data_IF_118777213950
#
_entry.id   IF_118777213950
#
_cell.length_a   1.000
_cell.length_b   1.000
_cell.length_c   1.000
_cell.angle_alpha   90.00
_cell.angle_beta   90.00
_cell.angle_gamma   90.00
#
_symmetry.space_group_name_H-M   'P 1'
#
loop_
_entity.id
_entity.type
_entity.pdbx_description
1 polymer ?
#
# COMPACT_ATOMS: atom_id res chain seq x y z
N UNK A 1 -1.84 -22.69 7.44
CA UNK A 1 -0.26 -22.79 8.11
C UNK A 1 0.06 -21.98 7.18
N UNK A 2 1.20 -20.29 7.55
CA UNK A 2 1.84 -19.29 6.82
C UNK A 2 2.51 -20.36 6.24
N UNK A 3 3.42 -21.24 6.38
CA UNK A 3 4.34 -22.23 5.84
C UNK A 3 4.20 -22.81 4.25
N UNK A 4 2.31 -22.87 4.30
CA UNK A 4 1.76 -23.38 3.46
C UNK A 4 1.30 -22.64 2.43
N UNK A 5 1.11 -21.48 2.78
CA UNK A 5 1.42 -20.25 1.95
C UNK A 5 2.70 -19.68 0.87
N UNK A 6 3.41 -19.70 1.97
CA UNK A 6 5.08 -19.09 1.60
C UNK A 6 5.54 -20.31 0.02
N UNK A 7 5.13 -21.68 0.73
CA UNK A 7 4.90 -22.66 -0.33
C UNK A 7 4.77 -22.36 -1.39
N UNK A 8 3.04 -22.44 -1.74
CA UNK A 8 2.75 -22.07 -2.54
C UNK A 8 2.80 -20.72 -3.72
N UNK A 9 3.06 -19.68 -2.72
CA UNK A 9 3.73 -18.23 -3.31
C UNK A 9 4.92 -18.77 -4.32
N UNK A 10 6.15 -19.03 -3.44
CA UNK A 10 7.10 -19.28 -4.18
C UNK A 10 7.12 -20.67 -5.52
N UNK A 11 5.98 -21.63 -5.40
CA UNK A 11 5.52 -22.63 -6.66
C UNK A 11 5.27 -21.76 -7.84
N UNK A 12 3.94 -20.27 -6.97
CA UNK A 12 3.98 -19.57 -8.01
C UNK A 12 4.97 -18.78 -9.03
N UNK A 13 5.62 -18.49 -8.21
CA UNK A 13 7.34 -17.69 -9.23
C UNK A 13 7.38 -18.59 -10.08
N UNK A 14 7.71 -19.80 -9.34
CA UNK A 14 8.74 -20.75 -10.24
C UNK A 14 7.67 -21.12 -11.71
N UNK A 15 6.50 -21.22 -11.62
CA UNK A 15 5.74 -20.96 -12.77
C UNK A 15 5.86 -19.89 -13.93
N UNK A 16 5.73 -18.37 -13.42
CA UNK A 16 6.06 -17.48 -13.94
C UNK A 16 7.51 -17.49 -14.36
N UNK A 17 8.52 -17.97 -13.49
CA UNK A 17 9.84 -17.49 -14.20
C UNK A 17 9.73 -18.97 -15.89
N UNK A 18 9.23 -19.70 -15.32
CA UNK A 18 9.01 -21.00 -16.54
C UNK A 18 8.18 -20.26 -17.84
N UNK A 19 7.34 -19.63 -17.44
CA UNK A 19 6.63 -18.58 -18.57
C UNK A 19 7.21 -17.32 -19.26
N UNK A 20 8.06 -16.94 -18.33
CA UNK A 20 8.85 -15.69 -18.95
C UNK A 20 10.11 -16.46 -19.96
N UNK A 21 10.82 -18.02 -19.02
CA UNK A 21 11.81 -18.47 -20.02
C UNK A 21 11.03 -18.70 -21.67
N UNK A 22 9.57 -19.44 -21.03
CA UNK A 22 9.03 -19.93 -22.94
C UNK A 22 8.43 -18.70 -23.65
N UNK A 23 8.69 -17.82 -23.16
CA UNK A 23 8.35 -16.27 -23.65
C UNK A 23 6.80 -16.04 -24.06
N UNK A 24 6.21 -16.88 -22.93
CA UNK A 24 4.86 -16.75 -22.95
C UNK A 24 4.14 -15.68 -21.68
N UNK A 25 5.13 -14.94 -21.61
CA UNK A 25 5.02 -14.43 -20.46
C UNK A 25 4.15 -12.57 -21.25
N UNK A 26 3.47 -11.61 -20.69
CA UNK A 26 3.13 -10.26 -20.94
C UNK A 26 4.42 -9.68 -21.13
N UNK A 27 4.75 -8.63 -22.07
CA UNK A 27 5.22 -8.02 -22.07
C UNK A 27 5.39 -6.99 -21.17
N UNK A 28 6.76 -6.54 -20.28
CA UNK A 28 7.17 -6.11 -20.02
C UNK A 28 6.49 -6.78 -18.32
N UNK A 29 6.63 -7.91 -18.02
CA UNK A 29 6.14 -8.89 -16.54
C UNK A 29 7.33 -8.96 -15.98
N UNK A 30 7.17 -8.20 -14.92
CA UNK A 30 8.02 -8.10 -13.99
C UNK A 30 8.20 -9.42 -13.02
N UNK A 31 9.33 -10.45 -12.64
CA UNK A 31 9.28 -11.47 -12.05
C UNK A 31 8.91 -10.80 -10.12
N UNK A 32 8.34 -11.66 -9.19
CA UNK A 32 8.17 -11.16 -8.16
C UNK A 32 9.18 -11.68 -7.60
N UNK A 33 9.74 -11.08 -5.79
CA UNK A 33 10.75 -11.76 -5.81
C UNK A 33 10.26 -13.09 -4.52
N UNK A 34 10.99 -14.08 -4.36
CA UNK A 34 11.17 -15.06 -4.03
C UNK A 34 11.07 -15.16 -1.81
N UNK A 35 9.96 -15.45 -1.11
CA UNK A 35 10.27 -15.49 0.26
C UNK A 35 10.58 -16.50 0.83
N UNK A 36 11.78 -16.26 1.40
CA UNK A 36 12.35 -17.22 2.22
C UNK A 36 11.83 -17.90 3.18
N UNK A 37 12.10 -19.40 3.43
CA UNK A 37 11.26 -20.00 4.32
C UNK A 37 11.78 -19.76 6.23
N UNK A 38 13.13 -19.95 5.72
CA UNK A 38 14.30 -18.95 7.07
C UNK A 38 13.59 -17.96 7.49
N UNK A 39 14.14 -17.67 8.96
CA UNK A 39 13.18 -16.31 9.33
C UNK A 39 11.98 -15.40 9.12
N UNK A 40 10.99 -16.39 8.39
CA UNK A 40 10.16 -16.23 8.34
C UNK A 40 9.01 -15.35 9.61
N UNK A 41 9.51 -15.87 10.89
CA UNK A 41 8.82 -15.88 11.86
C UNK A 41 9.79 -14.45 12.42
N UNK A 42 10.98 -14.11 12.06
CA UNK A 42 11.85 -13.08 12.64
C UNK A 42 12.08 -11.75 11.64
N UNK A 43 10.65 -11.66 11.11
CA UNK A 43 10.92 -10.54 9.89
C UNK A 43 11.15 -9.21 10.72
N UNK A 44 12.21 -8.42 10.03
CA UNK A 44 11.96 -6.85 10.22
C UNK A 44 11.46 -5.99 8.69
N UNK A 45 11.76 -5.19 9.37
CA UNK A 45 11.38 -4.30 8.36
C UNK A 45 12.21 -3.78 7.02
N UNK A 46 13.04 -4.01 7.18
CA UNK A 46 14.63 -3.98 6.18
C UNK A 46 14.20 -5.50 5.36
N UNK A 47 12.96 -6.31 5.68
CA UNK A 47 13.20 -7.50 4.98
C UNK A 47 12.87 -7.63 3.51
N UNK A 48 13.37 -7.93 2.60
CA UNK A 48 13.03 -7.79 0.90
C UNK A 48 11.52 -8.19 0.33
N UNK A 49 10.69 -8.65 1.65
CA UNK A 49 9.36 -9.44 1.64
C UNK A 49 8.41 -8.25 1.58
N UNK A 50 8.87 -7.01 1.87
CA UNK A 50 7.88 -5.92 2.06
C UNK A 50 7.97 -4.74 0.39
N UNK A 51 7.58 -5.25 -0.02
CA UNK A 51 7.70 -4.52 -1.56
C UNK A 51 6.99 -3.44 -1.64
N UNK A 52 7.50 -2.62 -2.08
CA UNK A 52 6.63 -0.92 -2.28
C UNK A 52 6.32 -1.37 -3.74
N UNK A 53 6.31 -2.11 -4.34
CA UNK A 53 6.44 -2.27 -5.74
C UNK A 53 4.81 -2.02 -6.37
N UNK A 54 4.34 -1.08 -6.83
CA UNK A 54 3.29 -0.39 -7.54
C UNK A 54 2.62 0.74 -5.86
N UNK A 55 3.09 0.45 -4.77
CA UNK A 55 2.95 1.56 -3.66
C UNK A 55 3.58 3.04 -4.15
N UNK A 56 4.43 2.65 -4.97
CA UNK A 56 5.41 4.26 -5.59
C UNK A 56 4.49 4.04 -6.96
N UNK A 57 3.09 4.28 -6.86
CA UNK A 57 2.55 5.32 -8.05
C UNK A 57 3.10 6.64 -7.65
N UNK A 58 3.49 7.49 -8.79
CA UNK A 58 3.75 8.45 -8.71
C UNK A 58 3.02 9.52 -7.56
N UNK A 59 3.71 9.91 -6.99
CA UNK A 59 3.34 10.36 -5.04
C UNK A 59 2.39 12.14 -5.35
N UNK A 60 1.24 11.16 -5.71
CA UNK A 60 -0.30 11.68 -6.24
C UNK A 60 0.08 13.22 -5.26
N UNK A 61 0.23 14.67 -5.58
CA UNK A 61 -0.02 15.60 -4.82
C UNK A 61 -0.68 15.48 -3.42
N UNK A 62 -0.77 14.90 -2.31
CA UNK A 62 -1.20 14.95 -1.33
C UNK A 62 -2.49 15.63 -1.29
N UNK A 63 -3.78 15.34 -0.84
CA UNK A 63 -5.49 15.86 -0.92
C UNK A 63 -5.26 17.13 -0.16
N UNK A 64 -5.52 18.32 -0.76
CA UNK A 64 -5.33 19.64 -0.38
C UNK A 64 -5.82 20.36 1.17
N UNK A 65 -7.03 19.18 1.37
CA UNK A 65 -6.80 18.83 2.90
C UNK A 65 -6.22 18.42 3.76
N UNK A 66 -4.99 17.58 3.73
CA UNK A 66 -3.93 17.81 4.20
C UNK A 66 -2.37 18.25 3.87
N UNK A 67 -2.26 18.56 2.49
CA UNK A 67 -1.14 19.17 2.04
C UNK A 67 -1.33 20.72 2.17
N UNK A 68 -2.77 21.57 2.22
CA UNK A 68 -3.09 23.06 2.12
C UNK A 68 -3.41 23.30 3.45
N UNK A 69 -2.32 24.34 4.05
CA UNK A 69 -2.73 24.94 5.72
C UNK A 69 -3.92 25.41 5.57
N UNK A 70 -4.33 26.50 4.75
CA UNK A 70 -5.39 27.19 4.47
C UNK A 70 -6.75 26.75 4.59
N UNK A 71 -6.67 24.99 3.74
CA UNK A 71 -7.63 24.41 3.29
C UNK A 71 -7.75 23.50 4.86
N UNK A 72 -6.67 23.18 5.54
CA UNK A 72 -6.88 22.48 6.93
C UNK A 72 -7.38 24.15 7.89
N UNK A 73 -7.07 25.02 7.85
CA UNK A 73 -7.72 26.05 8.85
C UNK A 73 -9.17 26.46 8.42
N UNK A 74 -9.59 26.61 7.22
CA UNK A 74 -10.86 26.63 6.48
C UNK A 74 -11.98 25.76 7.01
N UNK A 75 -11.38 24.45 7.03
CA UNK A 75 -12.37 23.11 7.35
C UNK A 75 -12.59 23.56 9.35
N UNK A 76 -11.46 23.97 9.73
CA UNK A 76 -11.60 23.97 11.42
C UNK A 76 -12.49 24.78 11.94
N UNK A 77 -12.88 26.35 10.80
CA UNK A 77 -13.27 27.60 11.12
C UNK A 77 -14.76 27.02 10.38
N UNK A 78 -15.20 26.37 9.57
CA UNK A 78 -16.54 25.98 8.90
C UNK A 78 -16.72 25.14 10.37
N UNK A 79 -16.55 23.62 10.34
CA UNK A 79 -16.51 23.08 11.77
C UNK A 79 -16.83 24.28 13.29
N UNK A 80 -16.36 24.69 13.63
CA UNK A 80 -16.74 25.89 14.78
C UNK A 80 -18.04 26.94 14.41
N UNK A 81 -18.16 27.45 13.38
CA UNK A 81 -19.31 27.81 12.99
C UNK A 81 -20.28 26.90 13.26
N UNK A 82 -20.08 26.03 12.69
CA UNK A 82 -21.77 24.48 12.36
C UNK A 82 -21.78 24.37 13.87
N UNK A 83 -21.01 24.29 14.79
CA UNK A 83 -21.04 24.10 16.39
C UNK A 83 -22.00 24.93 17.05
N UNK A 84 -21.37 26.74 16.61
CA UNK A 84 -21.95 27.68 16.91
C UNK A 84 -23.56 27.74 16.86
N UNK A 85 -23.91 27.30 15.76
CA UNK A 85 -25.01 27.66 14.99
C UNK A 85 -25.92 26.62 15.39
N UNK A 86 -25.21 25.36 16.07
CA UNK A 86 -26.19 24.25 16.65
C UNK A 86 -26.80 24.13 17.57
N UNK A 87 -25.29 25.22 18.73
CA UNK A 87 -25.65 25.16 20.26
C UNK A 87 -26.43 26.95 20.31
N UNK A 88 -26.57 27.03 19.53
CA UNK A 88 -28.15 28.21 19.45
C UNK A 88 -29.12 27.83 19.25
N UNK A 89 -29.10 26.72 18.47
CA UNK A 89 -30.70 26.08 18.23
C UNK A 89 -31.06 25.43 18.98
N UNK A 90 -30.17 25.10 20.19
CA UNK A 90 -30.28 24.09 21.50
C UNK A 90 -31.00 24.81 22.61
N UNK A 91 -30.55 26.38 22.79
CA UNK A 91 -31.06 27.36 23.74
C UNK A 91 -32.73 28.07 23.30
#
# INVERSE_FOLDING_TARGET
TLLRLVTTYNGLCDKLMAFIRQRKAVHGAVMPHYIPREGLFELNVDDDIWQDVGLTGDEAEPPAWLADDKVRVGIRDLLEKDRCIEEEMRL
#
